data_IF_870065628199
#
_entry.id   IF_870065628199
#
_cell.length_a   1.000
_cell.length_b   1.000
_cell.length_c   1.000
_cell.angle_alpha   90.00
_cell.angle_beta   90.00
_cell.angle_gamma   90.00
#
_symmetry.space_group_name_H-M   'P 1'
#
loop_
_entity.id
_entity.type
_entity.pdbx_description
1 polymer ?
#
# COMPACT_ATOMS: atom_id res chain seq x y z
N UNK A 1 -23.15 -0.60 -20.84
CA UNK A 1 -21.82 -1.39 -19.96
C UNK A 1 -21.78 -0.22 -18.96
N UNK A 2 -21.98 -0.64 -17.67
CA UNK A 2 -21.60 0.15 -16.95
C UNK A 2 -20.48 -0.02 -15.79
N UNK A 3 -19.55 1.43 -16.18
CA UNK A 3 -18.76 2.02 -15.35
C UNK A 3 -17.32 1.42 -14.70
N UNK A 4 -16.84 0.58 -15.67
CA UNK A 4 -15.27 0.02 -15.37
C UNK A 4 -14.23 0.50 -15.41
N UNK A 5 -14.41 1.61 -16.38
CA UNK A 5 -13.17 2.63 -15.89
C UNK A 5 -13.14 3.41 -14.73
N UNK A 6 -13.96 4.17 -14.02
CA UNK A 6 -13.78 4.88 -12.81
C UNK A 6 -13.29 3.89 -11.78
N UNK A 7 -13.63 2.39 -11.25
CA UNK A 7 -13.62 1.38 -10.30
C UNK A 7 -12.17 1.04 -10.83
N UNK A 8 -11.36 1.49 -12.14
CA UNK A 8 -10.14 0.98 -12.20
C UNK A 8 -9.04 1.87 -11.62
N UNK A 9 -9.66 3.19 -12.11
CA UNK A 9 -8.63 4.49 -11.45
C UNK A 9 -9.22 4.51 -10.34
N UNK A 10 -9.72 4.25 -9.40
CA UNK A 10 -10.13 4.02 -7.95
C UNK A 10 -9.15 3.14 -7.09
N UNK A 11 -9.29 2.00 -8.02
CA UNK A 11 -8.05 0.83 -7.53
C UNK A 11 -6.50 1.63 -7.62
N UNK A 12 -6.05 2.24 -9.05
CA UNK A 12 -4.58 2.80 -8.64
C UNK A 12 -4.70 4.17 -7.96
N UNK A 13 -5.79 4.97 -7.76
CA UNK A 13 -5.79 6.05 -6.82
C UNK A 13 -5.42 5.13 -5.77
N UNK A 14 -5.89 4.00 -5.01
CA UNK A 14 -5.09 3.83 -3.78
C UNK A 14 -4.15 3.37 -3.62
N UNK A 15 -3.93 2.83 -4.73
CA UNK A 15 -1.98 1.71 -4.96
C UNK A 15 -1.27 3.06 -4.80
N UNK A 16 -1.37 4.16 -5.53
CA UNK A 16 -0.60 5.68 -5.19
C UNK A 16 -0.94 5.94 -4.33
N UNK A 17 -1.93 6.23 -3.15
CA UNK A 17 -2.11 6.43 -1.67
C UNK A 17 -1.05 5.64 -0.88
N UNK A 18 -1.67 4.76 -1.03
CA UNK A 18 -0.39 3.20 -0.31
C UNK A 18 0.90 3.26 -0.27
N UNK A 19 1.82 3.42 -1.75
CA UNK A 19 3.03 3.80 -1.80
C UNK A 19 3.61 4.73 -1.30
N UNK A 20 2.63 5.85 -1.62
CA UNK A 20 3.10 7.08 -0.62
C UNK A 20 3.06 6.87 0.49
N UNK A 21 2.61 6.11 1.32
CA UNK A 21 2.42 5.96 2.84
C UNK A 21 3.95 5.08 3.02
N UNK A 22 4.45 4.01 2.09
CA UNK A 22 5.00 3.12 2.21
C UNK A 22 6.09 3.60 1.88
N UNK A 23 6.76 4.53 1.21
CA UNK A 23 7.72 5.32 1.09
C UNK A 23 9.12 5.22 1.49
N UNK A 24 9.07 5.52 3.18
CA UNK A 24 9.73 5.33 4.31
C UNK A 24 10.20 3.83 4.47
N UNK A 25 9.44 2.58 4.45
CA UNK A 25 9.11 1.32 4.49
C UNK A 25 9.67 0.61 2.70
N UNK A 26 10.62 1.55 2.13
CA UNK A 26 10.86 1.18 1.02
C UNK A 26 10.09 -0.32 0.58
N UNK A 27 9.04 -0.17 1.21
CA UNK A 27 8.23 -1.28 0.28
C UNK A 27 7.13 -0.93 -0.72
N UNK A 28 7.14 -1.61 -1.91
CA UNK A 28 6.01 -1.35 -3.03
C UNK A 28 4.92 -2.73 -3.21
N UNK A 29 3.96 -1.90 -3.62
CA UNK A 29 2.80 -2.35 -3.61
C UNK A 29 2.17 -2.47 -4.79
N UNK A 30 1.53 -3.67 -5.49
CA UNK A 30 0.69 -3.11 -6.67
C UNK A 30 -0.28 -3.83 -6.87
N UNK A 31 -1.23 -3.64 -7.73
CA UNK A 31 -2.48 -4.11 -7.67
C UNK A 31 -2.79 -5.70 -8.09
N UNK A 32 -2.74 -6.68 -7.71
CA UNK A 32 -3.42 -8.19 -8.18
C UNK A 32 -4.30 -8.01 -8.17
N UNK A 33 -5.13 -8.38 -9.24
CA UNK A 33 -6.40 -9.05 -9.54
C UNK A 33 -7.81 -7.76 -8.63
N UNK A 34 -7.44 -6.42 -8.64
CA UNK A 34 -8.60 -5.93 -8.10
C UNK A 34 -8.78 -5.85 -6.77
N UNK A 35 -8.25 -6.82 -6.18
CA UNK A 35 -8.66 -7.24 -4.80
C UNK A 35 -7.66 -7.64 -3.80
N UNK A 36 -6.36 -7.98 -4.43
CA UNK A 36 -5.58 -8.10 -4.07
C UNK A 36 -4.34 -7.59 -4.01
N UNK A 37 -3.14 -7.24 -3.08
CA UNK A 37 -2.19 -6.72 -3.41
C UNK A 37 -0.79 -7.21 -3.25
N UNK A 38 0.28 -6.99 -3.84
CA UNK A 38 1.22 -7.52 -4.40
C UNK A 38 2.23 -6.71 -3.75
N UNK A 39 2.80 -7.19 -2.74
CA UNK A 39 3.86 -6.85 -1.58
C UNK A 39 5.15 -7.14 -1.96
N UNK A 40 6.27 -5.99 -2.21
CA UNK A 40 7.64 -6.49 -2.96
C UNK A 40 8.32 -5.48 -1.61
N UNK A 41 9.24 -5.91 -1.10
CA UNK A 41 10.29 -5.43 -0.37
C UNK A 41 11.57 -4.97 -1.33
N UNK A 42 12.93 -4.46 -0.88
CA UNK A 42 14.12 -4.32 -0.89
C UNK A 42 14.53 -5.30 -1.38
N UNK A 43 14.45 -6.34 -0.35
CA UNK A 43 15.19 -7.52 -0.67
C UNK A 43 14.73 -8.66 -1.60
N UNK A 44 13.98 -8.04 -2.90
CA UNK A 44 12.93 -9.23 -3.49
C UNK A 44 12.10 -9.87 -3.20
N UNK A 45 11.53 -10.19 -1.89
CA UNK A 45 10.90 -10.80 -1.54
C UNK A 45 9.40 -10.66 -2.14
N UNK A 46 8.79 -11.26 -2.41
CA UNK A 46 7.01 -11.16 -3.01
C UNK A 46 6.28 -11.80 -2.01
N UNK A 47 5.40 -11.53 -1.74
CA UNK A 47 4.00 -11.84 -1.10
C UNK A 47 2.28 -10.93 -1.53
N UNK A 48 2.07 -12.00 -1.44
CA UNK A 48 0.28 -11.63 -2.19
C UNK A 48 -0.09 -11.07 -0.68
N UNK A 49 -1.17 -10.08 -0.43
CA UNK A 49 -1.65 -10.16 0.48
C UNK A 49 -3.36 -9.89 0.22
N UNK A 50 -4.35 -10.72 0.97
CA UNK A 50 -6.08 -10.77 0.33
C UNK A 50 -6.87 -9.34 1.36
N UNK A 51 -6.41 -7.84 0.66
CA UNK A 51 -7.35 -6.78 1.31
C UNK A 51 -5.93 -5.99 2.24
N UNK A 52 -6.41 -4.87 2.95
CA UNK A 52 -5.64 -3.66 3.38
C UNK A 52 -5.32 -4.74 4.64
N UNK A 53 -6.09 -5.36 5.67
CA UNK A 53 -5.39 -5.60 6.71
C UNK A 53 -3.79 -6.76 5.94
N UNK A 54 -4.95 -8.01 5.80
CA UNK A 54 -3.22 -8.57 5.51
C UNK A 54 -2.32 -8.27 4.95
N UNK A 55 -2.42 -6.78 3.89
CA UNK A 55 -1.19 -5.78 3.25
C UNK A 55 -0.42 -5.36 4.63
N UNK A 56 -1.61 -4.65 5.47
CA UNK A 56 -0.35 -3.69 6.50
C UNK A 56 0.37 -5.02 7.55
N UNK A 57 -0.06 -6.40 7.81
CA UNK A 57 0.37 -6.95 8.65
C UNK A 57 1.70 -7.90 7.72
N UNK A 58 1.44 -7.78 6.75
CA UNK A 58 3.02 -7.55 6.03
C UNK A 58 4.13 -7.02 5.61
N UNK A 59 3.45 -5.25 5.97
CA UNK A 59 4.37 -4.15 6.29
C UNK A 59 4.97 -4.39 7.46
N UNK A 60 3.89 -4.52 8.38
CA UNK A 60 4.94 -4.63 9.81
C UNK A 60 5.43 -5.74 10.11
N UNK A 61 5.48 -6.70 9.68
CA UNK A 61 6.07 -7.70 9.64
C UNK A 61 8.12 -7.76 8.61
N UNK A 62 7.74 -6.70 7.37
CA UNK A 62 8.75 -6.23 6.81
C UNK A 62 9.50 -4.82 7.71
N UNK A 63 8.61 -4.05 8.26
CA UNK A 63 9.28 -3.01 9.00
C UNK A 63 8.78 -2.74 10.14
N UNK A 64 8.90 -3.73 11.77
CA UNK A 64 7.98 -3.57 12.57
C UNK A 64 8.20 -2.01 13.22
N UNK A 65 9.14 -1.48 13.14
CA UNK A 65 8.60 0.13 13.53
C UNK A 65 7.82 1.09 12.86
N UNK A 66 7.18 0.36 11.58
CA UNK A 66 6.38 1.29 10.83
C UNK A 66 4.90 1.61 11.43
N UNK A 67 4.82 2.63 11.86
CA UNK A 67 3.18 2.93 12.64
C UNK A 67 2.50 3.75 11.51
N UNK A 68 1.13 3.09 10.74
CA UNK A 68 0.59 4.40 10.05
C UNK A 68 -0.11 5.31 10.21
N UNK A 69 -0.47 5.13 11.78
CA UNK A 69 -1.31 6.05 12.35
C UNK A 69 -0.43 6.83 13.27
N UNK A 70 0.83 6.96 13.26
CA UNK A 70 1.54 7.88 13.77
C UNK A 70 1.75 9.08 13.26
N UNK A 71 1.19 10.27 14.65
CA UNK A 71 0.67 11.61 14.29
C UNK A 71 1.72 12.49 13.17
N UNK A 72 3.53 12.52 13.91
CA UNK A 72 4.16 12.63 12.87
C UNK A 72 4.53 12.60 11.74
N UNK A 73 4.24 11.44 11.07
CA UNK A 73 4.38 10.98 10.20
C UNK A 73 3.29 11.30 9.24
N UNK A 74 1.82 11.38 9.75
CA UNK A 74 0.63 11.86 8.83
C UNK A 74 1.10 13.77 8.62
N UNK A 75 1.50 14.27 9.81
CA UNK A 75 1.39 15.44 8.96
C UNK A 75 2.86 15.74 8.02
N UNK A 76 3.48 15.03 7.44
CA UNK A 76 4.71 14.99 6.67
C UNK A 76 4.03 14.32 5.33
N UNK A 77 2.74 13.75 5.28
CA UNK A 77 2.17 13.09 4.23
C UNK A 77 1.18 14.43 3.76
N UNK A 78 1.10 15.41 4.97
CA UNK A 78 -0.25 16.38 4.34
C UNK A 78 0.51 17.34 3.70
N UNK A 79 2.07 17.03 3.97
CA UNK A 79 2.72 18.39 3.27
C UNK A 79 3.14 18.32 1.87
N UNK A 80 2.72 17.27 1.22
CA UNK A 80 2.93 17.11 -0.12
C UNK A 80 1.74 17.07 -0.86
#
# INVERSE_FOLDING_TARGET
>A
MPNELPRRQERYKRIAIINKILKPCHVQVSDSQGVNYLVESLTGKREIANGLQELWDKVASINPNFEILDESYLRKLDAY
#
